data_IF_359308536967
#
_entry.id   IF_359308536967
#
_cell.length_a   1.000
_cell.length_b   1.000
_cell.length_c   1.000
_cell.angle_alpha   90.00
_cell.angle_beta   90.00
_cell.angle_gamma   90.00
#
_symmetry.space_group_name_H-M   'P 1'
#
loop_
_entity.id
_entity.type
_entity.pdbx_description
1 polymer ?
#
# COMPACT_ATOMS: atom_id res chain seq x y z
N UNK A 1 -12.87 -2.43 11.76
CA UNK A 1 -12.25 -3.31 13.08
C UNK A 1 -11.55 -4.21 13.39
N UNK A 2 -10.45 -4.51 12.34
CA UNK A 2 -9.02 -5.10 12.86
C UNK A 2 -8.58 -4.34 13.46
N UNK A 3 -8.63 -2.77 13.01
CA UNK A 3 -7.31 -2.06 14.18
C UNK A 3 -7.58 -2.01 14.96
N UNK A 4 -8.96 -1.86 15.75
CA UNK A 4 -9.74 -1.90 17.35
C UNK A 4 -9.60 -2.94 17.95
N UNK A 5 -9.59 -4.16 17.29
CA UNK A 5 -9.81 -5.74 17.95
C UNK A 5 -8.32 -6.11 18.19
N UNK A 6 -7.19 -5.76 16.87
CA UNK A 6 -5.68 -6.88 16.59
C UNK A 6 -5.23 -5.61 16.87
N UNK A 7 -5.10 -4.39 16.77
CA UNK A 7 -4.21 -3.25 17.09
C UNK A 7 -3.38 -2.71 15.82
N UNK A 8 -3.64 -3.57 14.88
CA UNK A 8 -2.97 -3.40 13.21
C UNK A 8 -3.29 -1.95 12.76
N UNK A 9 -2.84 -1.07 12.46
CA UNK A 9 -2.85 0.41 11.64
C UNK A 9 -3.45 0.11 10.79
N UNK A 10 -5.31 0.60 10.61
CA UNK A 10 -5.62 0.08 9.61
C UNK A 10 -5.33 0.69 7.89
N UNK A 11 -4.47 1.73 8.06
CA UNK A 11 -3.29 2.03 6.39
C UNK A 11 -3.23 0.61 6.69
N UNK A 12 -2.14 -0.12 7.06
CA UNK A 12 -0.39 -1.12 7.02
C UNK A 12 -2.16 -2.11 7.07
N UNK A 13 -3.31 -2.93 7.25
CA UNK A 13 -3.86 -3.82 6.64
C UNK A 13 -4.52 -3.74 5.22
N UNK A 14 -5.12 -2.15 5.09
CA UNK A 14 -5.51 -1.67 3.47
C UNK A 14 -4.29 -1.81 2.59
N UNK A 15 -3.15 -1.67 2.69
CA UNK A 15 -2.01 -1.14 1.93
C UNK A 15 -1.66 -2.55 1.40
N UNK A 16 -1.29 -3.29 2.48
CA UNK A 16 -0.93 -4.69 2.14
C UNK A 16 -1.86 -5.49 1.23
N UNK A 17 -3.33 -4.92 1.55
CA UNK A 17 -4.32 -5.75 0.95
C UNK A 17 -4.70 -4.97 -0.53
N UNK A 18 -4.28 -3.91 -0.75
CA UNK A 18 -4.17 -3.40 -2.52
C UNK A 18 -2.98 -4.18 -2.74
N UNK A 19 -1.92 -4.47 -1.77
CA UNK A 19 -0.81 -5.02 -2.50
C UNK A 19 -1.17 -6.22 -2.96
N UNK A 20 -1.02 -6.97 -1.93
CA UNK A 20 -1.04 -8.67 -2.15
C UNK A 20 -2.46 -9.29 -3.43
N UNK A 21 -3.37 -8.05 -3.39
CA UNK A 21 -4.58 -8.25 -4.40
C UNK A 21 -4.79 -7.87 -5.53
N UNK A 22 -3.33 -7.06 -5.73
CA UNK A 22 -3.69 -6.48 -7.26
C UNK A 22 -4.95 -5.41 -7.10
N UNK A 23 -4.72 -4.98 -6.39
CA UNK A 23 -5.96 -3.75 -5.96
C UNK A 23 -7.23 -4.69 -6.02
N UNK A 24 -7.59 -5.62 -5.55
CA UNK A 24 -8.52 -6.93 -5.72
C UNK A 24 -8.70 -7.27 -6.76
N UNK A 25 -8.19 -7.20 -7.98
CA UNK A 25 -8.11 -8.11 -9.24
C UNK A 25 -7.66 -9.08 -9.20
N UNK A 26 -6.50 -9.48 -8.89
CA UNK A 26 -6.54 -10.85 -8.54
C UNK A 26 -7.22 -11.96 -8.19
N UNK A 27 -7.03 -13.11 -9.13
CA UNK A 27 -7.75 -14.52 -9.04
C UNK A 27 -8.50 -14.68 -7.89
N UNK A 28 -7.27 -14.58 -7.12
CA UNK A 28 -7.57 -15.10 -4.89
C UNK A 28 -8.69 -14.28 -4.52
N UNK A 29 -8.11 -12.90 -5.04
CA UNK A 29 -9.47 -12.22 -4.34
C UNK A 29 -10.82 -12.18 -5.37
N UNK A 30 -10.55 -12.06 -6.10
CA UNK A 30 -12.37 -12.08 -7.11
C UNK A 30 -12.86 -13.89 -6.76
N UNK A 31 -11.99 -14.67 -6.74
CA UNK A 31 -12.83 -16.04 -6.67
C UNK A 31 -12.54 -16.63 -5.62
N UNK A 32 -11.74 -16.41 -4.70
CA UNK A 32 -12.05 -16.77 -3.58
C UNK A 32 -12.34 -15.62 -2.16
N UNK A 33 -12.34 -14.65 -2.34
CA UNK A 33 -12.45 -13.93 -1.23
C UNK A 33 -10.35 -13.30 -0.67
N UNK A 34 -9.80 -14.05 -1.25
CA UNK A 34 -8.77 -13.96 -0.36
C UNK A 34 -7.85 -12.55 -0.91
N UNK A 35 -7.57 -12.04 0.24
CA UNK A 35 -6.76 -10.86 -0.47
C UNK A 35 -5.39 -10.56 -0.22
N UNK A 36 -4.65 -11.74 0.55
CA UNK A 36 -3.67 -11.43 1.23
C UNK A 36 -2.89 -13.20 0.79
N UNK A 37 -3.21 -13.52 -0.28
CA UNK A 37 -2.82 -14.91 -0.74
C UNK A 37 -2.36 -16.18 0.41
N UNK A 38 -3.77 -16.07 1.40
CA UNK A 38 -3.39 -17.05 2.73
C UNK A 38 -3.34 -18.36 2.46
N UNK A 39 -2.32 -19.03 2.49
CA UNK A 39 -2.16 -20.40 1.60
C UNK A 39 -2.42 -21.39 2.91
N UNK A 40 -3.37 -22.60 2.84
CA UNK A 40 -4.06 -23.64 3.28
C UNK A 40 -3.93 -24.00 4.85
N UNK A 41 -2.30 -24.56 5.07
CA UNK A 41 -1.43 -25.30 6.21
C UNK A 41 -2.78 -26.11 6.91
N UNK A 42 -3.36 -25.91 7.77
CA UNK A 42 -4.15 -26.87 8.71
C UNK A 42 -5.60 -26.61 8.39
N UNK A 43 -5.84 -25.76 7.47
CA UNK A 43 -7.24 -25.36 7.00
C UNK A 43 -7.78 -26.46 6.73
N UNK A 44 -9.01 -26.74 7.37
CA UNK A 44 -10.43 -27.74 7.08
C UNK A 44 -11.15 -26.79 6.15
N UNK A 45 -11.71 -25.61 6.21
CA UNK A 45 -12.55 -24.94 5.38
C UNK A 45 -12.16 -25.00 3.08
N UNK A 46 -13.45 -24.37 3.12
CA UNK A 46 -12.92 -24.16 1.26
C UNK A 46 -11.97 -23.68 0.97
N UNK A 47 -11.41 -24.34 -0.14
CA UNK A 47 -10.57 -24.42 -0.70
C UNK A 47 -10.25 -23.53 -2.42
N UNK A 48 -9.13 -23.38 -3.01
CA UNK A 48 -9.10 -22.71 -4.48
C UNK A 48 -7.58 -23.55 -4.27
N UNK A 49 -7.35 -23.50 -5.65
CA UNK A 49 -5.79 -24.08 -6.32
C UNK A 49 -5.38 -23.00 -7.21
N UNK A 50 -3.89 -22.73 -6.82
CA UNK A 50 -3.55 -21.76 -7.89
C UNK A 50 -1.98 -21.85 -7.85
N UNK A 51 -1.13 -21.54 -8.97
CA UNK A 51 0.18 -21.94 -9.35
C UNK A 51 0.77 -20.43 -8.90
N UNK A 52 1.94 -20.26 -7.86
CA UNK A 52 2.18 -19.40 -7.39
C UNK A 52 3.58 -19.45 -6.91
N UNK A 53 3.97 -20.05 -5.94
CA UNK A 53 5.95 -20.39 -5.92
C UNK A 53 6.12 -21.90 -6.61
N UNK A 54 4.70 -22.95 -6.83
CA UNK A 54 4.52 -23.83 -6.58
C UNK A 54 3.51 -24.30 -7.59
N UNK A 55 3.32 -25.26 -8.66
CA UNK A 55 1.88 -26.00 -9.25
C UNK A 55 0.85 -26.23 -8.27
N UNK A 56 -0.34 -25.83 -8.14
CA UNK A 56 -1.47 -26.21 -7.82
C UNK A 56 -1.28 -26.12 -6.20
N UNK A 57 -0.83 -24.76 -5.37
CA UNK A 57 -0.84 -24.61 -4.65
C UNK A 57 -2.38 -24.25 -3.51
N UNK A 58 -2.18 -24.97 -2.29
CA UNK A 58 -3.57 -24.93 -2.04
C UNK A 58 -3.87 -23.65 -1.30
N UNK A 59 -5.31 -22.24 -1.56
CA UNK A 59 -5.12 -21.56 -0.91
C UNK A 59 -7.17 -21.27 -0.28
N UNK A 60 -6.51 -20.84 0.54
CA UNK A 60 -8.03 -20.64 1.56
C UNK A 60 -8.66 -19.82 1.05
N UNK A 61 -9.83 -20.40 0.78
CA UNK A 61 -11.32 -19.55 0.57
C UNK A 61 -12.47 -18.89 1.50
N UNK A 62 -12.96 -18.16 1.36
CA UNK A 62 -13.84 -17.39 2.31
C UNK A 62 -14.81 -17.43 1.35
N UNK A 63 -15.88 -17.04 2.50
CA UNK A 63 -17.59 -16.89 2.18
C UNK A 63 -17.64 -15.23 1.99
N UNK A 64 -16.40 -14.81 2.63
CA UNK A 64 -16.69 -12.54 2.68
C UNK A 64 -15.24 -12.50 3.02
N UNK A 65 -14.97 -11.45 2.00
CA UNK A 65 -13.45 -10.64 1.99
C UNK A 65 -13.34 -10.30 4.05
N UNK A 66 -14.42 -9.83 4.52
CA UNK A 66 -13.95 -9.52 5.99
C UNK A 66 -13.28 -10.87 6.46
N UNK A 67 -13.24 -12.32 6.24
CA UNK A 67 -12.81 -13.44 7.10
C UNK A 67 -11.08 -13.59 6.76
N UNK A 68 -10.97 -13.01 5.08
CA UNK A 68 -9.54 -12.79 4.75
C UNK A 68 -8.74 -12.09 5.12
N UNK A 69 -9.19 -10.95 5.83
CA UNK A 69 -8.54 -9.82 6.70
C UNK A 69 -9.00 -10.22 7.88
N UNK A 70 -9.30 -11.04 8.57
CA UNK A 70 -9.33 -11.26 10.25
C UNK A 70 -8.26 -12.23 10.23
N UNK A 71 -8.02 -13.50 9.33
CA UNK A 71 -7.18 -14.39 8.90
C UNK A 71 -6.37 -13.29 9.21
N UNK A 72 -5.34 -12.80 8.24
CA UNK A 72 -4.50 -11.89 7.69
C UNK A 72 -4.12 -11.21 9.74
N UNK A 73 -5.02 -10.52 10.06
CA UNK A 73 -5.14 -10.34 11.40
C UNK A 73 -4.79 -10.87 12.54
N UNK A 74 -4.75 -12.15 12.48
CA UNK A 74 -4.60 -13.39 13.17
C UNK A 74 -2.97 -13.88 12.79
N UNK A 75 -2.76 -13.98 11.89
CA UNK A 75 -1.46 -14.24 11.81
C UNK A 75 -0.44 -13.31 11.94
N UNK A 76 -0.79 -12.10 11.64
CA UNK A 76 0.43 -10.81 12.44
C UNK A 76 0.25 -10.88 14.09
N UNK A 77 -0.72 -11.29 14.51
CA UNK A 77 -0.76 -11.59 16.10
C UNK A 77 -0.36 -12.23 16.63
N UNK A 78 -0.59 -13.51 15.92
CA UNK A 78 -0.16 -14.97 16.94
C UNK A 78 0.89 -15.29 16.83
N UNK A 79 2.09 -14.95 15.45
CA UNK A 79 3.53 -14.99 15.76
C UNK A 79 4.65 -14.16 16.45
N UNK A 80 5.41 -14.81 17.10
CA UNK A 80 6.37 -14.19 17.74
C UNK A 80 7.02 -12.97 17.34
N UNK A 81 7.55 -13.64 15.84
CA UNK A 81 8.79 -12.30 15.22
C UNK A 81 7.67 -11.32 15.16
N UNK A 82 6.66 -10.92 14.99
CA UNK A 82 5.92 -10.22 14.83
C UNK A 82 5.51 -8.72 15.54
N UNK A 83 5.16 -9.55 17.13
CA UNK A 83 5.44 -8.54 18.25
C UNK A 83 5.78 -7.30 18.74
N UNK A 84 7.24 -6.96 18.20
CA UNK A 84 7.52 -5.65 18.32
C UNK A 84 6.90 -4.82 17.79
N UNK A 85 5.81 -5.08 16.49
CA UNK A 85 5.27 -4.31 15.81
C UNK A 85 4.24 -3.25 16.52
N UNK A 86 3.58 -4.21 17.52
CA UNK A 86 2.35 -3.84 18.50
C UNK A 86 3.19 -3.00 19.98
N UNK A 87 4.08 -2.32 19.74
CA UNK A 87 4.81 -1.56 20.60
C UNK A 87 5.16 -0.04 19.82
N UNK A 88 4.83 -0.34 18.37
CA UNK A 88 5.20 0.87 17.74
C UNK A 88 3.44 2.00 17.72
N UNK A 89 3.65 3.03 17.98
CA UNK A 89 2.32 3.80 17.58
C UNK A 89 1.64 3.61 16.82
N UNK A 90 0.30 3.28 16.86
CA UNK A 90 -0.77 2.67 15.61
C UNK A 90 -1.36 3.42 14.59
N UNK A 91 -0.52 4.79 14.32
CA UNK A 91 -0.64 6.03 13.35
C UNK A 91 0.97 6.18 13.00
N UNK A 92 2.12 5.08 13.17
CA UNK A 92 3.20 5.21 13.10
C UNK A 92 3.53 4.42 11.80
N UNK A 93 2.49 4.54 10.63
CA UNK A 93 2.33 3.45 9.54
C UNK A 93 4.08 3.25 8.83
N UNK A 94 4.69 4.28 9.03
CA UNK A 94 6.01 3.74 8.25
C UNK A 94 6.84 2.83 8.82
N UNK A 95 7.25 3.21 10.33
CA UNK A 95 7.50 2.50 11.15
C UNK A 95 7.08 0.66 11.34
N UNK A 96 5.93 0.84 11.15
CA UNK A 96 5.12 -0.19 10.87
C UNK A 96 5.49 -0.96 9.64
N UNK A 97 5.46 -0.51 8.32
CA UNK A 97 6.04 -0.76 7.48
C UNK A 97 7.94 -1.28 7.04
N UNK A 98 8.48 -0.64 7.97
CA UNK A 98 9.47 -0.86 8.14
C UNK A 98 10.14 -2.29 8.76
N UNK A 99 9.04 -2.19 9.89
CA UNK A 99 9.08 -3.76 11.38
C UNK A 99 8.57 -4.85 10.31
N UNK A 100 7.41 -4.65 9.31
CA UNK A 100 6.83 -5.59 8.63
C UNK A 100 8.20 -6.49 8.37
N UNK A 101 8.74 -5.67 7.37
CA UNK A 101 10.39 -5.87 6.41
C UNK A 101 11.29 -6.79 7.29
N UNK A 102 11.58 -6.23 8.23
CA UNK A 102 12.51 -6.81 9.34
C UNK A 102 11.98 -8.26 9.96
N UNK A 103 10.65 -8.24 10.55
CA UNK A 103 10.31 -9.09 10.86
C UNK A 103 10.21 -10.29 10.15
N UNK A 104 10.37 -10.02 8.65
CA UNK A 104 10.36 -10.88 7.79
C UNK A 104 9.06 -11.32 7.49
N UNK A 105 8.05 -10.35 6.66
CA UNK A 105 7.02 -10.49 6.12
C UNK A 105 7.06 -10.46 4.97
N UNK A 106 7.92 -9.92 4.12
CA UNK A 106 8.54 -10.34 2.78
C UNK A 106 10.03 -10.43 2.22
N UNK A 107 10.35 -11.02 1.29
CA UNK A 107 12.00 -10.44 1.24
C UNK A 107 12.39 -9.49 0.47
N UNK A 108 11.21 -8.94 -0.52
CA UNK A 108 11.74 -7.87 -1.08
C UNK A 108 12.47 -6.68 -0.38
N UNK A 109 13.42 -5.90 -0.85
CA UNK A 109 13.75 -4.86 0.13
C UNK A 109 12.93 -3.48 0.03
N UNK A 110 12.11 -3.38 -1.17
CA UNK A 110 11.32 -2.04 -1.31
C UNK A 110 9.91 -1.97 -0.65
N UNK A 111 9.85 -3.08 -0.21
CA UNK A 111 8.50 -4.07 0.37
C UNK A 111 7.78 -2.77 1.70
N UNK A 112 8.80 -1.65 2.50
CA UNK A 112 8.24 -1.09 3.08
C UNK A 112 7.95 0.35 1.76
N UNK A 113 8.70 0.84 1.35
CA UNK A 113 8.30 1.57 0.51
C UNK A 113 6.88 1.78 -0.24
N UNK A 114 6.71 0.29 -0.82
CA UNK A 114 5.42 0.10 -1.45
C UNK A 114 4.58 0.52 -0.07
N UNK A 115 4.21 -0.25 0.90
CA UNK A 115 3.28 0.02 1.65
C UNK A 115 3.62 1.50 1.81
N UNK A 116 4.52 2.20 1.97
CA UNK A 116 4.06 3.63 2.63
C UNK A 116 3.87 4.63 0.98
N UNK A 117 4.12 3.84 -0.29
CA UNK A 117 3.55 4.71 -0.57
C UNK A 117 2.06 4.93 -1.06
N UNK A 118 1.79 3.36 -1.04
CA UNK A 118 -0.08 2.95 -1.26
C UNK A 118 -0.36 3.66 0.03
N UNK A 119 0.08 3.80 1.14
CA UNK A 119 -0.66 4.81 1.88
C UNK A 119 -0.96 5.95 2.12
N UNK A 120 0.11 7.21 1.53
CA UNK A 120 0.07 8.00 0.58
C UNK A 120 -0.25 8.90 0.27
N UNK A 121 -0.68 7.57 -1.27
CA UNK A 121 -1.25 7.91 -2.30
C UNK A 121 -2.81 7.79 -2.23
N UNK A 122 -3.03 7.07 -1.73
CA UNK A 122 -4.65 6.22 -1.18
C UNK A 122 -4.84 7.32 0.22
N UNK A 123 -4.18 8.19 0.73
CA UNK A 123 -4.18 8.93 2.13
C UNK A 123 -4.95 7.60 2.69
N UNK A 124 -4.44 6.56 3.14
CA UNK A 124 -5.10 5.39 4.16
C UNK A 124 -4.94 6.00 5.48
N UNK A 125 -3.88 6.39 5.31
CA UNK A 125 -3.33 7.19 7.41
C UNK A 125 -4.48 7.96 7.90
N UNK A 126 -5.66 8.13 6.97
CA UNK A 126 -7.07 8.75 7.64
C UNK A 126 -8.01 7.92 7.96
N UNK A 127 -8.06 6.70 7.83
CA UNK A 127 -8.49 5.38 8.16
C UNK A 127 -7.92 5.07 10.03
N UNK A 128 -6.56 5.44 10.23
CA UNK A 128 -5.66 5.46 11.84
C UNK A 128 -6.25 6.27 12.33
N UNK A 129 -6.65 7.71 11.67
CA UNK A 129 -6.94 8.72 12.68
C UNK A 129 -8.09 8.27 12.96
N UNK A 130 -8.90 8.19 11.85
CA UNK A 130 -10.34 8.06 12.22
C UNK A 130 -11.15 6.90 13.54
N UNK A 131 -9.95 6.21 13.16
CA UNK A 131 -10.13 4.89 14.33
C UNK A 131 -9.84 5.48 15.82
N UNK A 132 -8.85 5.99 16.06
CA UNK A 132 -7.72 6.84 17.47
C UNK A 132 -8.76 7.94 17.65
N UNK A 133 -9.38 9.01 16.71
CA UNK A 133 -10.06 9.89 17.45
C UNK A 133 -9.57 11.27 16.96
N UNK A 134 -8.40 11.01 16.34
CA UNK A 134 -7.49 11.82 15.84
C UNK A 134 -7.55 13.06 14.80
N UNK A 135 -7.30 14.01 14.69
CA UNK A 135 -7.65 14.68 13.18
C UNK A 135 -6.69 14.75 12.36
N UNK A 136 -7.62 13.50 11.38
CA UNK A 136 -6.15 13.54 9.87
C UNK A 136 -5.47 14.48 9.42
N UNK A 137 -5.82 15.71 9.45
CA UNK A 137 -5.34 16.87 8.71
C UNK A 137 -4.27 16.80 10.06
N UNK A 138 -3.61 16.35 11.03
CA UNK A 138 -2.18 16.92 11.88
C UNK A 138 -1.69 15.33 12.15
N UNK A 139 -2.42 14.64 11.04
CA UNK A 139 -1.52 12.70 11.05
C UNK A 139 0.15 13.65 10.42
N UNK A 140 0.95 13.05 11.15
CA UNK A 140 2.37 13.28 10.78
C UNK A 140 2.50 12.61 9.17
N UNK A 141 2.33 13.39 8.36
CA UNK A 141 2.59 13.28 7.32
C UNK A 141 3.82 14.40 6.76
N UNK A 142 5.26 13.09 6.98
CA UNK A 142 6.45 14.23 6.29
C UNK A 142 5.43 14.30 5.03
N UNK A 143 5.73 15.45 4.15
CA UNK A 143 5.38 15.81 3.03
C UNK A 143 6.56 15.07 2.43
N UNK A 144 5.64 14.15 1.76
CA UNK A 144 6.63 13.41 0.39
C UNK A 144 6.82 14.27 -0.41
N UNK A 145 7.96 15.12 -0.48
CA UNK A 145 8.22 15.91 -1.40
C UNK A 145 8.28 15.08 -2.61
N UNK A 146 7.05 15.04 -3.30
CA UNK A 146 6.87 15.05 -4.44
C UNK A 146 7.83 16.16 -5.04
N UNK A 147 9.02 15.41 -5.94
CA UNK A 147 9.83 16.59 -6.03
C UNK A 147 9.22 17.24 -7.03
N UNK A 148 9.46 18.78 -6.74
CA UNK A 148 8.75 19.83 -7.00
C UNK A 148 9.61 20.27 -8.37
N UNK A 149 9.36 20.54 -9.30
CA UNK A 149 10.14 21.46 -10.85
C UNK A 149 9.32 22.56 -10.76
N UNK A 150 10.25 23.60 -10.71
CA UNK A 150 9.26 25.18 -11.64
C UNK A 150 10.04 25.13 -12.58
N UNK A 151 9.13 25.30 -13.50
CA UNK A 151 9.25 25.24 -14.79
C UNK A 151 9.82 26.35 -15.24
N UNK A 152 10.47 26.45 -16.16
CA UNK A 152 11.77 26.90 -16.61
C UNK A 152 11.80 27.41 -18.19
N UNK A 153 12.33 28.66 -18.63
CA UNK A 153 11.92 28.72 -20.33
C UNK A 153 12.50 27.49 -20.92
N UNK A 154 11.81 26.71 -21.65
CA UNK A 154 12.08 25.71 -22.71
C UNK A 154 11.78 24.48 -22.30
N UNK A 155 11.10 24.25 -20.83
CA UNK A 155 10.28 22.98 -19.98
C UNK A 155 9.59 22.64 -21.21
N UNK A 156 9.07 21.48 -21.28
CA UNK A 156 7.96 20.86 -22.05
C UNK A 156 7.73 19.51 -21.32
N UNK A 157 6.30 19.08 -21.09
CA UNK A 157 5.90 17.82 -20.49
C UNK A 157 7.08 16.77 -20.70
N UNK A 158 7.21 16.59 -22.15
CA UNK A 158 7.87 15.61 -22.85
C UNK A 158 9.55 15.77 -22.15
N UNK A 159 10.31 17.01 -22.10
CA UNK A 159 11.64 17.51 -21.20
C UNK A 159 11.68 16.62 -20.08
N UNK A 160 10.65 17.23 -19.34
CA UNK A 160 10.51 16.90 -17.59
C UNK A 160 10.28 15.23 -17.71
N UNK A 161 9.37 14.97 -18.34
CA UNK A 161 9.25 12.86 -18.35
C UNK A 161 10.68 12.56 -18.31
N UNK A 162 11.15 12.60 -19.28
CA UNK A 162 12.88 12.38 -19.56
C UNK A 162 13.36 12.29 -18.25
N UNK A 163 13.62 13.63 -17.80
CA UNK A 163 14.40 14.23 -16.41
C UNK A 163 14.23 13.70 -15.42
N UNK A 164 12.76 12.86 -15.28
CA UNK A 164 12.76 12.92 -14.00
C UNK A 164 12.27 11.17 -14.26
N UNK A 165 12.13 10.43 -15.26
CA UNK A 165 11.96 9.21 -16.06
C UNK A 165 10.37 8.82 -14.70
N UNK A 166 9.49 9.35 -15.51
CA UNK A 166 8.04 9.25 -15.23
C UNK A 166 6.94 9.86 -16.89
N UNK A 167 6.36 9.42 -17.01
CA UNK A 167 5.23 9.28 -18.18
C UNK A 167 5.10 10.68 -18.52
N UNK A 168 4.39 11.41 -19.52
CA UNK A 168 3.76 12.81 -19.44
C UNK A 168 2.46 12.45 -19.08
N UNK A 169 1.89 11.51 -18.81
CA UNK A 169 0.33 11.46 -18.45
C UNK A 169 0.75 11.29 -16.91
N UNK A 170 1.95 10.61 -16.56
CA UNK A 170 1.74 10.73 -15.03
C UNK A 170 2.59 12.17 -14.67
N UNK A 171 3.04 13.34 -14.94
CA UNK A 171 2.76 14.36 -14.71
C UNK A 171 1.40 14.90 -14.35
N UNK A 172 0.71 14.74 -16.26
CA UNK A 172 -0.33 15.44 -16.01
C UNK A 172 -1.82 14.87 -14.96
N UNK A 173 -1.31 13.60 -14.75
CA UNK A 173 -2.04 13.20 -13.16
C UNK A 173 -1.83 13.50 -12.24
N UNK A 174 -0.25 13.66 -11.75
CA UNK A 174 0.07 14.65 -10.70
C UNK A 174 -0.23 16.01 -10.37
N UNK A 175 -0.73 16.53 -11.18
CA UNK A 175 -0.91 17.98 -11.58
C UNK A 175 -2.09 18.76 -11.57
N UNK A 176 -2.99 17.37 -12.05
CA UNK A 176 -4.74 17.73 -12.65
C UNK A 176 -4.19 18.61 -14.19
N UNK A 177 -3.85 17.79 -14.78
CA UNK A 177 -3.19 19.39 -15.74
C UNK A 177 -4.18 18.87 -17.25
N UNK A 178 -5.15 19.42 -17.71
CA UNK A 178 -5.55 18.71 -18.53
C UNK A 178 -5.41 18.40 -19.92
N UNK A 179 -4.57 19.72 -20.30
CA UNK A 179 -3.62 19.74 -21.45
C UNK A 179 -1.96 19.83 -21.19
N UNK A 180 -1.22 20.02 -22.63
CA UNK A 180 0.32 20.32 -22.24
C UNK A 180 0.88 21.63 -22.18
N UNK A 181 0.19 22.48 -21.92
CA UNK A 181 0.60 24.02 -21.76
C UNK A 181 1.21 24.20 -20.58
N UNK A 182 2.92 24.60 -20.36
CA UNK A 182 3.59 24.91 -19.04
C UNK A 182 3.84 26.45 -18.92
N UNK A 183 3.49 27.10 -17.98
CA UNK A 183 3.95 28.40 -17.80
C UNK A 183 5.24 28.50 -17.20
N UNK A 184 6.03 29.63 -17.47
CA UNK A 184 7.36 29.86 -16.53
C UNK A 184 6.98 30.01 -15.56
N UNK A 185 7.75 29.74 -14.54
CA UNK A 185 7.11 29.57 -12.90
C UNK A 185 6.02 29.25 -12.25
N UNK A 186 5.39 27.87 -13.03
CA UNK A 186 4.41 27.15 -12.74
C UNK A 186 5.51 25.95 -11.95
N UNK A 187 4.41 25.59 -10.92
CA UNK A 187 5.05 24.14 -10.02
C UNK A 187 4.49 23.22 -9.94
N UNK A 188 5.36 22.22 -10.69
CA UNK A 188 5.15 20.41 -11.21
C UNK A 188 5.41 19.83 -9.89
N UNK A 189 4.84 19.07 -9.78
CA UNK A 189 4.66 17.73 -9.25
C UNK A 189 5.29 16.72 -10.17
N UNK A 190 6.40 16.33 -10.25
CA UNK A 190 7.51 15.67 -11.18
C UNK A 190 7.75 14.13 -10.63
N UNK A 191 7.60 13.76 -9.46
CA UNK A 191 7.89 12.41 -8.94
C UNK A 191 6.29 11.69 -8.68
N UNK A 192 5.66 11.05 -9.39
CA UNK A 192 4.95 9.99 -8.49
C UNK A 192 5.48 9.48 -7.13
N UNK A 193 4.15 9.15 -6.34
CA UNK A 193 4.87 7.98 -5.42
C UNK A 193 4.89 6.98 -6.08
N UNK A 194 5.96 5.97 -5.79
CA UNK A 194 6.25 5.23 -6.74
C UNK A 194 5.00 4.14 -7.00
N UNK A 195 4.84 4.24 -8.51
CA UNK A 195 3.96 3.56 -9.07
C UNK A 195 4.47 2.32 -9.29
N UNK A 196 3.82 1.31 -8.37
CA UNK A 196 3.93 -0.22 -8.88
C UNK A 196 5.05 -1.33 -8.88
N UNK A 197 4.75 -2.30 -8.00
CA UNK A 197 5.70 -3.02 -8.17
C UNK A 197 4.83 -4.15 -8.78
#
# INVERSE_FOLDING_TARGET
DEMRKYGIPASITLAQGILESGSGNGRLAIEANNHFGIKCHDWTGAKIYHDDDAEQECFRKYNNVKYSYRDHSLFLTSRKRYMDLFRLNKDDYRAWAKGLKKAGYATDRKYPQKLISLIERYKLYKYDAEVLGKDASKANIPVVVNDKHTVKKGDTLYSLSRKYKITVDEIKELNSLENSDLFVGQVLYVKPLPKDY
#
